data_IF_348819031860
#
_entry.id   IF_348819031860
#
_cell.length_a   1.000
_cell.length_b   1.000
_cell.length_c   1.000
_cell.angle_alpha   90.00
_cell.angle_beta   90.00
_cell.angle_gamma   90.00
#
_symmetry.space_group_name_H-M   'P 1'
#
loop_
_entity.id
_entity.type
_entity.pdbx_description
1 polymer ?
#
# COMPACT_ATOMS: atom_id res chain seq x y z
N UNK A 1 -11.33 -8.45 1.00
CA UNK A 1 -9.96 -9.78 0.76
C UNK A 1 -9.05 -10.27 1.84
N UNK A 2 -8.61 -11.16 1.99
CA UNK A 2 -7.56 -11.56 2.86
C UNK A 2 -6.25 -11.54 2.64
N UNK A 3 -5.66 -10.97 3.09
CA UNK A 3 -4.24 -11.14 2.92
C UNK A 3 -3.38 -12.02 2.98
N UNK A 4 -2.60 -12.43 2.63
CA UNK A 4 -1.74 -13.72 2.52
C UNK A 4 -0.33 -13.67 4.16
N UNK A 5 -0.61 -14.84 4.86
CA UNK A 5 -0.45 -15.34 6.22
C UNK A 5 1.14 -14.39 6.35
N UNK A 6 1.61 -14.35 5.39
CA UNK A 6 3.48 -13.92 5.41
C UNK A 6 3.09 -12.36 5.02
N UNK A 7 2.49 -11.71 4.12
CA UNK A 7 2.30 -10.48 3.80
C UNK A 7 1.74 -9.62 5.17
N UNK A 8 0.98 -10.51 5.46
CA UNK A 8 0.29 -9.75 7.09
C UNK A 8 1.37 -9.87 8.26
N UNK A 9 1.77 -10.82 8.12
CA UNK A 9 3.06 -10.46 8.98
C UNK A 9 4.04 -9.49 9.10
N UNK A 10 4.28 -9.53 7.85
CA UNK A 10 5.35 -8.45 7.69
C UNK A 10 4.92 -7.05 7.99
N UNK A 11 3.35 -6.99 7.71
CA UNK A 11 2.80 -5.41 7.76
C UNK A 11 2.37 -5.27 9.37
N UNK A 12 2.35 -6.12 10.11
CA UNK A 12 1.71 -6.22 11.59
C UNK A 12 3.66 -5.75 12.35
N UNK A 13 4.88 -6.43 11.99
CA UNK A 13 6.41 -6.17 12.16
C UNK A 13 6.00 -4.56 11.96
N UNK A 14 5.80 -3.95 10.89
CA UNK A 14 5.62 -2.65 10.62
C UNK A 14 5.45 -1.61 11.38
N UNK A 15 3.91 -2.05 11.81
CA UNK A 15 3.40 -1.51 12.89
C UNK A 15 3.81 -1.50 14.28
N UNK A 16 4.21 -1.99 14.42
CA UNK A 16 5.06 -2.18 15.92
C UNK A 16 6.31 -2.11 15.87
N UNK A 17 7.07 -1.11 14.70
CA UNK A 17 8.58 -0.44 14.34
C UNK A 17 8.11 1.04 14.84
N UNK A 18 8.55 1.85 15.96
CA UNK A 18 8.48 3.56 16.06
C UNK A 18 7.35 3.74 16.18
N UNK A 19 7.01 4.89 15.70
CA UNK A 19 6.09 5.86 16.05
C UNK A 19 4.49 5.23 15.94
N UNK A 20 3.87 4.79 16.64
CA UNK A 20 2.85 3.48 16.22
C UNK A 20 1.79 4.35 16.04
N UNK A 21 1.15 5.45 15.72
CA UNK A 21 -0.44 6.00 15.39
C UNK A 21 0.10 5.83 14.01
N UNK A 22 1.34 6.46 13.73
CA UNK A 22 1.38 6.81 11.89
C UNK A 22 1.46 5.52 11.33
N UNK A 23 2.64 4.21 11.41
CA UNK A 23 2.78 3.47 10.85
C UNK A 23 1.25 2.32 10.63
N UNK A 24 0.63 2.17 12.31
CA UNK A 24 -0.64 1.68 11.87
C UNK A 24 -1.69 2.50 10.82
N UNK A 25 -1.81 3.73 10.74
CA UNK A 25 -2.11 4.75 9.49
C UNK A 25 -1.37 4.06 8.65
N UNK A 26 -0.46 3.90 8.07
CA UNK A 26 0.22 2.91 6.77
C UNK A 26 -0.49 1.62 6.88
N UNK A 27 -0.03 1.02 7.91
CA UNK A 27 -0.52 -0.73 7.29
C UNK A 27 -1.92 -0.29 6.81
N UNK A 28 -2.84 0.37 7.85
CA UNK A 28 -4.68 0.60 7.64
C UNK A 28 -4.47 1.13 5.75
N UNK A 29 -3.91 1.60 5.74
CA UNK A 29 -3.93 2.38 3.78
C UNK A 29 -4.00 1.12 3.01
N UNK A 30 -2.55 0.23 3.32
CA UNK A 30 -1.89 -0.57 2.65
C UNK A 30 -3.15 -1.99 2.86
N UNK A 31 -3.74 -2.31 3.59
CA UNK A 31 -4.93 -3.50 3.87
C UNK A 31 -6.05 -2.74 3.33
N UNK A 32 -6.54 -1.29 2.91
CA UNK A 32 -7.68 -0.76 2.30
C UNK A 32 -7.16 -0.47 0.57
N UNK A 33 -5.69 -0.65 0.30
CA UNK A 33 -5.50 -0.90 -1.08
C UNK A 33 -5.61 -1.93 -1.66
N UNK A 34 -4.98 -3.06 -1.15
CA UNK A 34 -5.22 -4.15 -0.71
C UNK A 34 -6.91 -4.55 -1.25
N UNK A 35 -7.56 -4.46 -0.56
CA UNK A 35 -8.83 -4.76 -0.52
C UNK A 35 -9.35 -4.09 -1.98
N UNK A 36 -9.41 -2.69 -1.74
CA UNK A 36 -9.99 -2.44 -2.90
C UNK A 36 -9.60 -3.24 -4.38
N UNK A 37 -7.90 -3.41 -4.66
CA UNK A 37 -7.54 -4.44 -5.84
C UNK A 37 -8.44 -5.45 -6.15
N UNK A 38 -9.41 -5.75 -5.20
CA UNK A 38 -9.37 -7.39 -4.93
C UNK A 38 -9.32 -8.61 -5.43
N UNK A 39 -7.95 -8.63 -5.46
CA UNK A 39 -6.86 -9.58 -5.95
C UNK A 39 -5.93 -9.80 -4.74
N UNK A 40 -4.69 -10.88 -5.31
CA UNK A 40 -3.68 -11.34 -4.05
C UNK A 40 -2.74 -9.98 -4.36
N UNK A 41 -2.10 -9.37 -3.18
CA UNK A 41 -1.15 -8.76 -3.62
C UNK A 41 0.28 -8.62 -4.25
N UNK A 42 0.46 -10.08 -4.50
CA UNK A 42 1.59 -10.21 -5.75
C UNK A 42 1.32 -9.90 -6.76
N UNK A 43 0.08 -10.09 -7.21
CA UNK A 43 -0.76 -9.46 -8.81
C UNK A 43 -0.60 -8.61 -8.73
N UNK A 44 -0.44 -7.46 -7.72
CA UNK A 44 -0.69 -5.75 -8.14
C UNK A 44 0.10 -5.19 -9.04
N UNK A 45 -0.09 -4.49 -9.95
CA UNK A 45 0.76 -3.94 -11.14
C UNK A 45 0.59 -3.06 -11.28
N UNK A 46 1.21 -1.86 -12.20
CA UNK A 46 0.82 -0.35 -12.20
C UNK A 46 -0.02 -0.26 -12.66
N UNK A 47 -1.17 -1.07 -13.70
CA UNK A 47 -2.65 -0.89 -13.65
C UNK A 47 -3.41 -0.54 -12.47
N UNK A 48 -3.71 -1.32 -11.72
CA UNK A 48 -3.88 -1.43 -10.43
C UNK A 48 -3.56 -0.31 -9.44
N UNK A 49 -2.37 0.02 -9.24
CA UNK A 49 -2.13 1.07 -8.67
C UNK A 49 -2.54 2.47 -9.86
N UNK A 50 -2.30 2.80 -10.49
CA UNK A 50 -2.89 4.15 -11.65
C UNK A 50 -4.26 4.16 -11.24
N UNK A 51 -5.07 3.21 -11.63
CA UNK A 51 -6.84 2.81 -11.51
C UNK A 51 -6.86 3.23 -9.99
N UNK A 52 -6.11 2.67 -8.95
CA UNK A 52 -6.70 3.07 -7.23
C UNK A 52 -6.96 4.69 -7.23
N UNK A 53 -5.32 5.47 -7.78
CA UNK A 53 -5.18 6.78 -7.60
C UNK A 53 -6.11 7.58 -8.45
N UNK A 54 -6.34 6.87 -9.41
CA UNK A 54 -7.52 8.20 -10.57
C UNK A 54 -8.77 8.09 -9.93
N UNK A 55 -9.16 6.79 -9.65
CA UNK A 55 -10.52 6.70 -8.42
C UNK A 55 -11.04 7.55 -7.42
N UNK A 56 -9.65 7.29 -6.62
CA UNK A 56 -9.85 8.17 -5.05
C UNK A 56 -9.71 9.60 -4.93
N UNK A 57 -8.85 10.38 -6.41
CA UNK A 57 -8.75 11.67 -6.23
C UNK A 57 -8.31 11.99 -5.14
N UNK A 58 -7.24 11.94 -5.07
CA UNK A 58 -6.52 12.15 -3.70
C UNK A 58 -5.91 13.62 -3.50
N UNK A 59 -6.25 14.37 -2.86
CA UNK A 59 -5.21 15.32 -2.37
C UNK A 59 -3.86 15.38 -2.45
N UNK A 60 -2.60 16.04 -2.83
CA UNK A 60 -1.53 15.63 -3.20
C UNK A 60 -0.67 14.83 -1.54
N UNK A 61 -0.90 15.60 -0.65
CA UNK A 61 -0.26 15.27 0.71
C UNK A 61 -1.03 13.36 1.16
N UNK A 62 -2.46 13.60 0.94
CA UNK A 62 -3.28 12.05 0.95
C UNK A 62 -2.69 11.22 -0.26
N UNK A 63 -2.29 11.54 -1.07
CA UNK A 63 -1.98 10.37 -2.39
C UNK A 63 -0.43 10.40 -1.55
N UNK A 64 0.37 11.25 -1.50
CA UNK A 64 2.03 10.72 -0.40
C UNK A 64 1.65 10.02 0.05
N UNK A 65 1.02 10.03 1.15
CA UNK A 65 0.61 8.99 2.28
C UNK A 65 -0.17 7.64 1.29
N UNK A 66 -0.89 7.62 0.72
CA UNK A 66 -1.81 6.11 0.01
C UNK A 66 0.08 5.67 -0.79
N UNK A 67 1.03 6.81 -0.93
CA UNK A 67 1.97 5.53 -2.10
C UNK A 67 2.88 4.89 -1.54
N UNK A 68 3.15 6.10 -0.19
CA UNK A 68 4.06 5.53 0.89
C UNK A 68 2.94 3.87 1.43
N UNK A 69 2.13 3.95 0.95
CA UNK A 69 1.03 2.40 2.04
C UNK A 69 1.13 1.94 1.32
N UNK A 70 1.18 2.20 -0.60
CA UNK A 70 1.17 0.93 -1.76
C UNK A 70 2.58 0.44 -1.46
N UNK A 71 3.72 1.34 -1.43
CA UNK A 71 5.40 0.66 -0.93
C UNK A 71 5.32 -0.43 -0.35
N UNK A 72 4.87 0.45 0.87
CA UNK A 72 4.77 -0.83 2.08
C UNK A 72 4.30 -2.20 1.66
N UNK A 73 3.12 -2.18 1.27
CA UNK A 73 2.18 -3.50 0.65
C UNK A 73 3.35 -4.24 -0.36
N UNK A 74 3.96 -3.49 -1.44
CA UNK A 74 4.88 -3.70 -2.37
C UNK A 74 5.68 -4.55 -1.56
N UNK A 75 6.53 -3.81 -0.87
CA UNK A 75 7.53 -4.19 -0.07
C UNK A 75 7.34 -5.71 0.78
N UNK A 76 6.33 -5.88 1.61
CA UNK A 76 5.86 -6.83 2.52
C UNK A 76 5.38 -8.02 1.48
N UNK A 77 5.16 -8.03 0.25
CA UNK A 77 4.98 -9.35 -0.84
C UNK A 77 6.57 -9.99 -0.94
N UNK A 78 7.35 -9.28 -0.77
CA UNK A 78 9.02 -9.40 -0.82
C UNK A 78 9.54 -9.29 -2.69
N UNK A 79 8.95 -8.38 -3.02
CA UNK A 79 9.58 -7.90 -4.17
C UNK A 79 10.28 -7.01 -4.38
N UNK A 80 11.36 -6.64 -5.50
CA UNK A 80 12.49 -5.91 -4.94
C UNK A 80 11.47 -4.72 -5.78
N UNK A 81 12.64 -3.20 -5.24
CA UNK A 81 12.55 -1.74 -5.37
C UNK A 81 10.89 -1.23 -5.32
N UNK A 82 10.66 -0.38 -6.08
CA UNK A 82 9.44 0.70 -5.73
C UNK A 82 8.57 0.16 -6.69
N UNK A 83 7.29 0.41 -6.26
CA UNK A 83 5.80 0.13 -7.38
C UNK A 83 6.03 1.09 -8.42
N UNK A 84 5.59 1.42 -9.18
CA UNK A 84 5.48 2.01 -10.12
C UNK A 84 4.99 3.72 -9.76
N UNK A 85 5.47 4.74 -9.78
CA UNK A 85 4.75 6.31 -9.41
C UNK A 85 3.54 6.47 -10.11
N UNK A 86 2.14 6.44 -9.27
CA UNK A 86 1.15 7.26 -10.20
C UNK A 86 1.39 9.04 -10.27
N UNK A 87 0.25 9.29 -11.66
CA UNK A 87 1.13 10.67 -12.16
C UNK A 87 0.54 11.82 -11.23
N UNK A 88 0.24 11.42 -10.06
CA UNK A 88 -0.41 12.61 -9.17
C UNK A 88 -0.16 12.81 -7.83
N UNK A 89 1.16 11.90 -7.55
CA UNK A 89 1.95 12.05 -6.56
C UNK A 89 3.64 12.68 -6.85
N UNK A 90 3.70 13.96 -5.93
CA UNK A 90 4.59 14.68 -6.44
C UNK A 90 5.96 14.03 -5.86
#
# INVERSE_FOLDING_TARGET
MRLPAEVRHRLNLHARKGGKAARRRQVKRAEAFATWCGCDPRQIGKAHIYAYFRAQGFAPTTARDHWYAVRLLWQATGRPGDPPKPPQVP
#
